data_IF_942000043207
#
_entry.id   IF_942000043207
#
_cell.length_a   1.000
_cell.length_b   1.000
_cell.length_c   1.000
_cell.angle_alpha   90.00
_cell.angle_beta   90.00
_cell.angle_gamma   90.00
#
_symmetry.space_group_name_H-M   'P 1'
#
loop_
_entity.id
_entity.type
_entity.pdbx_description
1 polymer ?
#
# COMPACT_ATOMS: atom_id res chain seq x y z
N UNK A 1 -47.15 67.10 2.56
CA UNK A 1 -46.97 66.62 3.72
C UNK A 1 -46.57 65.12 3.69
N UNK A 2 -45.04 65.24 4.53
CA UNK A 2 -44.22 64.18 3.97
C UNK A 2 -44.87 62.71 4.90
N UNK A 3 -44.53 61.85 4.23
CA UNK A 3 -44.77 60.42 4.17
C UNK A 3 -43.17 59.85 4.68
N UNK A 4 -43.07 59.50 5.95
CA UNK A 4 -42.03 58.22 6.44
C UNK A 4 -42.39 57.25 5.48
N UNK A 5 -41.02 56.52 4.56
CA UNK A 5 -41.48 55.44 4.65
C UNK A 5 -39.70 54.88 5.35
N UNK A 6 -40.81 53.66 5.86
CA UNK A 6 -39.67 52.55 6.77
C UNK A 6 -39.14 51.90 5.95
N UNK A 7 -37.88 51.52 6.21
CA UNK A 7 -37.43 50.70 5.12
C UNK A 7 -36.86 49.10 5.96
N UNK A 8 -37.93 48.08 6.22
CA UNK A 8 -37.68 47.11 7.00
C UNK A 8 -36.41 46.33 5.79
N UNK A 9 -35.55 46.51 6.73
CA UNK A 9 -34.20 45.20 6.46
C UNK A 9 -34.04 44.09 6.90
N UNK A 10 -34.82 43.45 6.54
CA UNK A 10 -34.84 41.71 6.34
C UNK A 10 -33.19 41.18 6.49
N UNK A 11 -32.78 40.92 7.76
CA UNK A 11 -31.62 39.90 7.63
C UNK A 11 -32.35 38.86 6.92
N UNK A 12 -31.66 38.57 6.05
CA UNK A 12 -31.56 37.16 5.57
C UNK A 12 -30.61 36.42 6.11
N UNK A 13 -30.59 35.10 7.28
CA UNK A 13 -29.40 34.57 8.18
C UNK A 13 -29.41 33.47 6.83
N UNK A 14 -28.70 33.41 6.08
CA UNK A 14 -28.09 32.38 5.17
C UNK A 14 -27.33 31.21 6.26
N UNK A 15 -28.18 30.20 6.80
CA UNK A 15 -27.87 29.41 7.35
C UNK A 15 -27.04 28.06 6.57
N UNK A 16 -25.97 28.37 6.25
CA UNK A 16 -25.07 27.53 5.56
C UNK A 16 -24.62 26.49 6.47
N UNK A 17 -25.82 25.05 6.23
CA UNK A 17 -25.33 23.91 7.00
C UNK A 17 -24.01 23.38 6.12
N UNK A 18 -22.98 23.82 7.06
CA UNK A 18 -21.35 23.21 6.87
C UNK A 18 -21.71 21.78 7.09
N UNK A 19 -21.97 21.24 6.25
CA UNK A 19 -21.65 19.74 6.25
C UNK A 19 -20.43 19.64 6.89
N UNK A 20 -20.56 18.60 8.51
CA UNK A 20 -19.50 17.86 9.02
C UNK A 20 -18.15 17.42 8.16
N UNK A 21 -17.47 17.71 7.59
CA UNK A 21 -16.54 16.65 6.80
C UNK A 21 -15.60 15.87 8.28
N UNK A 22 -15.65 14.76 8.62
CA UNK A 22 -15.37 14.07 8.96
C UNK A 22 -16.30 13.04 9.82
N UNK A 23 -17.19 12.22 9.85
CA UNK A 23 -17.36 10.66 10.46
C UNK A 23 -15.70 10.41 10.49
N UNK A 24 -14.83 10.89 11.89
CA UNK A 24 -13.79 10.26 12.30
C UNK A 24 -14.36 8.87 12.46
N UNK A 25 -13.80 7.68 11.93
CA UNK A 25 -14.04 6.61 12.63
C UNK A 25 -14.38 6.60 14.04
N UNK A 26 -15.27 6.17 14.48
CA UNK A 26 -15.70 6.39 15.76
C UNK A 26 -15.08 4.72 16.04
N UNK A 27 -14.11 4.76 16.82
CA UNK A 27 -13.86 3.19 16.83
C UNK A 27 -15.05 3.26 17.84
N UNK A 28 -15.53 1.88 17.13
CA UNK A 28 -16.84 1.12 17.67
C UNK A 28 -16.13 0.39 18.96
N UNK A 29 -16.68 0.73 19.93
CA UNK A 29 -16.28 0.93 21.44
C UNK A 29 -16.11 -0.88 21.90
N UNK A 30 -16.86 -1.72 20.91
CA UNK A 30 -17.03 -2.81 21.38
C UNK A 30 -15.95 -3.53 20.35
N UNK A 31 -15.64 -3.04 19.01
CA UNK A 31 -15.26 -4.12 18.02
C UNK A 31 -13.78 -2.87 17.51
N UNK A 32 -12.47 -4.05 17.04
CA UNK A 32 -11.57 -3.34 16.54
C UNK A 32 -12.00 -3.79 14.91
N UNK A 33 -11.43 -2.51 14.19
CA UNK A 33 -11.39 -2.41 12.65
C UNK A 33 -9.89 -2.68 12.49
N UNK A 34 -9.96 -3.85 11.05
CA UNK A 34 -9.01 -4.15 10.67
C UNK A 34 -8.90 -3.53 9.64
N UNK A 35 -7.65 -2.98 8.91
CA UNK A 35 -7.27 -2.48 7.91
C UNK A 35 -6.18 -3.06 7.39
N UNK A 36 -5.46 -2.96 5.82
CA UNK A 36 -4.69 -3.52 5.25
C UNK A 36 -4.78 -5.16 5.48
N UNK A 37 -5.77 -5.32 5.50
CA UNK A 37 -5.81 -7.13 4.90
C UNK A 37 -5.22 -7.52 3.04
N UNK A 38 -4.67 -8.55 3.08
CA UNK A 38 -4.02 -9.02 2.10
C UNK A 38 -5.28 -9.71 1.34
N UNK A 39 -5.78 -9.31 0.47
CA UNK A 39 -6.22 -10.43 -0.84
C UNK A 39 -5.88 -11.42 -0.76
N UNK A 40 -4.26 -11.61 -1.05
CA UNK A 40 -3.55 -12.74 -1.54
C UNK A 40 -2.39 -12.75 -0.96
N UNK A 41 -2.24 -13.94 -0.27
CA UNK A 41 -0.81 -14.04 0.29
C UNK A 41 0.27 -15.31 -0.06
N UNK A 42 1.04 -15.27 -0.83
CA UNK A 42 1.54 -16.42 -1.93
C UNK A 42 2.80 -17.20 -0.37
N UNK A 43 2.50 -18.54 -0.31
CA UNK A 43 3.46 -19.08 0.19
C UNK A 43 5.02 -18.56 0.09
N UNK A 44 5.46 -19.11 0.95
CA UNK A 44 6.95 -18.70 1.16
C UNK A 44 7.07 -17.15 1.44
N UNK A 45 6.14 -16.26 2.06
CA UNK A 45 6.06 -14.60 1.65
C UNK A 45 5.59 -14.25 2.69
N UNK A 46 6.36 -12.84 3.46
CA UNK A 46 5.59 -12.34 4.69
C UNK A 46 4.54 -11.54 4.40
N UNK A 47 3.78 -11.04 5.29
CA UNK A 47 2.59 -10.82 5.08
C UNK A 47 1.96 -9.83 6.30
N UNK A 48 1.23 -9.04 6.20
CA UNK A 48 0.85 -8.03 7.58
C UNK A 48 -0.60 -7.99 7.45
N UNK A 49 -1.52 -7.56 8.68
CA UNK A 49 -2.70 -6.74 8.71
C UNK A 49 -2.54 -5.45 9.78
N UNK A 50 -3.22 -4.45 9.36
CA UNK A 50 -3.41 -3.68 10.42
C UNK A 50 -4.83 -3.28 11.27
N UNK A 51 -4.69 -3.35 12.17
CA UNK A 51 -5.92 -2.57 13.29
C UNK A 51 -5.72 -1.67 13.93
N UNK A 52 -6.91 -0.69 13.97
CA UNK A 52 -7.01 0.24 15.11
C UNK A 52 -7.10 0.00 16.43
N UNK A 53 -6.71 0.21 17.04
CA UNK A 53 -6.57 -0.78 18.66
C UNK A 53 -6.81 -0.14 20.10
N UNK A 54 -7.32 -0.20 21.10
CA UNK A 54 -7.22 0.53 21.91
C UNK A 54 -5.82 0.80 22.38
N UNK A 55 -5.34 2.26 22.89
CA UNK A 55 -4.06 2.57 23.56
C UNK A 55 -3.85 1.56 24.96
N UNK A 56 -2.53 1.11 24.96
CA UNK A 56 -2.76 0.37 26.50
C UNK A 56 -2.52 -1.11 26.58
N UNK A 57 -3.53 -1.71 25.18
CA UNK A 57 -4.44 -2.97 25.41
C UNK A 57 -3.34 -3.69 25.09
N UNK A 58 -3.15 -4.91 25.61
CA UNK A 58 -2.50 -6.32 24.98
C UNK A 58 -3.22 -7.11 23.50
N UNK A 59 -2.66 -6.87 22.44
CA UNK A 59 -3.34 -7.38 21.17
C UNK A 59 -2.31 -7.95 20.55
N UNK A 60 -3.24 -9.36 19.96
CA UNK A 60 -2.44 -10.11 19.29
C UNK A 60 -3.19 -10.59 17.89
N UNK A 61 -2.51 -11.38 16.88
CA UNK A 61 -2.84 -12.19 15.40
C UNK A 61 -3.44 -13.61 15.78
N UNK A 62 -4.81 -13.48 15.14
CA UNK A 62 -5.09 -14.95 14.91
C UNK A 62 -5.58 -15.33 13.81
N UNK A 63 -4.84 -16.46 12.85
CA UNK A 63 -4.83 -16.95 11.92
C UNK A 63 -5.88 -18.20 11.64
N UNK A 64 -6.75 -18.85 11.21
CA UNK A 64 -7.48 -20.01 10.76
C UNK A 64 -6.89 -20.26 9.27
N UNK A 65 -6.60 -21.11 8.96
CA UNK A 65 -6.77 -22.15 7.29
C UNK A 65 -7.83 -22.58 6.85
N UNK A 66 -8.24 -23.03 5.86
CA UNK A 66 -9.20 -23.47 5.10
C UNK A 66 -9.86 -24.52 5.88
N UNK A 67 -8.90 -25.68 6.56
CA UNK A 67 -8.89 -26.70 7.66
C UNK A 67 -9.80 -26.82 9.19
N UNK A 68 -9.86 -25.07 9.09
CA UNK A 68 -9.74 -24.91 10.68
C UNK A 68 -8.91 -24.94 11.53
N UNK A 69 -7.68 -25.15 11.26
CA UNK A 69 -6.70 -25.04 12.04
C UNK A 69 -6.58 -23.74 12.56
N UNK A 70 -5.67 -23.22 13.84
CA UNK A 70 -6.23 -22.07 14.68
C UNK A 70 -4.78 -21.77 14.96
N UNK A 71 -4.09 -20.65 14.89
CA UNK A 71 -2.61 -19.97 15.36
C UNK A 71 -2.48 -18.91 15.90
N UNK A 72 -2.48 -18.75 17.31
CA UNK A 72 -2.35 -17.29 17.89
C UNK A 72 -0.85 -16.80 18.08
N UNK A 73 -0.98 -16.12 17.59
CA UNK A 73 0.60 -14.92 18.00
C UNK A 73 0.78 -15.00 19.24
N UNK A 74 2.02 -14.32 19.40
CA UNK A 74 2.59 -13.74 20.46
C UNK A 74 1.63 -12.71 20.50
N UNK A 75 1.64 -11.93 22.00
CA UNK A 75 0.92 -10.74 22.57
C UNK A 75 2.22 -9.39 22.50
N UNK A 76 1.61 -8.37 22.19
CA UNK A 76 2.39 -6.84 22.32
C UNK A 76 1.54 -5.53 22.88
N UNK A 77 1.90 -5.12 23.59
CA UNK A 77 1.37 -3.72 24.14
C UNK A 77 1.06 -2.64 23.12
N UNK A 78 0.15 -2.74 22.95
CA UNK A 78 -0.39 -0.94 21.80
C UNK A 78 -0.21 0.60 22.89
N UNK A 79 1.17 1.07 21.95
CA UNK A 79 1.48 2.12 22.39
C UNK A 79 1.02 3.62 21.62
N UNK A 80 0.57 2.91 20.69
CA UNK A 80 -0.79 4.25 19.66
C UNK A 80 -2.17 3.64 19.52
N UNK A 81 -2.95 4.01 19.08
CA UNK A 81 -4.21 3.52 18.38
C UNK A 81 -4.50 2.90 17.10
N UNK A 82 -2.98 2.69 17.14
CA UNK A 82 -2.71 1.63 15.50
C UNK A 82 -1.36 0.80 15.44
N UNK A 83 -1.81 -0.83 15.36
CA UNK A 83 -1.24 -1.66 15.73
C UNK A 83 -0.77 -2.30 14.07
N UNK A 84 0.38 -2.84 13.49
CA UNK A 84 0.58 -3.62 12.73
C UNK A 84 0.56 -5.51 13.44
N UNK A 85 0.24 -6.17 12.33
CA UNK A 85 0.61 -7.58 12.81
C UNK A 85 1.28 -8.91 11.48
N UNK A 86 2.26 -8.45 11.62
CA UNK A 86 3.22 -9.53 10.91
C UNK A 86 3.38 -10.81 10.83
N UNK A 87 3.42 -11.54 9.90
CA UNK A 87 3.41 -13.06 9.78
C UNK A 87 4.20 -13.36 8.46
N UNK A 88 4.72 -14.59 8.52
CA UNK A 88 5.19 -15.72 7.61
C UNK A 88 4.52 -16.28 7.18
N UNK A 89 3.88 -16.30 5.95
CA UNK A 89 3.24 -17.49 5.43
C UNK A 89 4.68 -18.96 4.62
N UNK A 90 4.40 -20.04 5.11
CA UNK A 90 5.22 -20.64 4.97
C UNK A 90 4.87 -21.47 3.89
N UNK A 91 6.38 -22.02 2.97
CA UNK A 91 6.14 -22.89 2.09
C UNK A 91 5.28 -23.81 1.51
N UNK A 92 5.03 -24.66 2.83
CA UNK A 92 4.20 -25.69 2.90
C UNK A 92 3.03 -25.02 3.40
N UNK A 93 2.00 -24.19 3.07
CA UNK A 93 1.38 -24.11 4.06
C UNK A 93 0.20 -24.31 3.15
N UNK A 94 -1.42 -24.87 3.46
CA UNK A 94 -2.32 -25.09 2.82
C UNK A 94 -2.89 -24.43 1.72
N UNK A 95 -2.80 -24.05 0.15
CA UNK A 95 -3.52 -23.56 -0.23
C UNK A 95 -5.16 -23.04 0.35
N UNK A 96 -6.08 -21.94 -0.31
CA UNK A 96 -7.14 -21.72 -0.28
C UNK A 96 -7.58 -20.66 0.59
N UNK A 97 -8.84 -20.84 1.31
CA UNK A 97 -9.11 -19.74 1.78
C UNK A 97 -9.03 -19.17 3.08
N UNK A 98 -8.11 -18.45 3.85
CA UNK A 98 -7.45 -18.31 5.02
C UNK A 98 -8.33 -17.06 5.83
N UNK A 99 -8.77 -17.02 7.14
CA UNK A 99 -9.37 -16.39 7.91
C UNK A 99 -8.00 -15.53 9.03
N UNK A 100 -8.14 -14.49 9.53
CA UNK A 100 -7.54 -13.41 10.07
C UNK A 100 -8.02 -12.74 11.14
N UNK A 101 -8.16 -12.87 12.45
CA UNK A 101 -8.75 -11.94 13.58
C UNK A 101 -7.65 -10.76 14.26
N UNK A 102 -7.57 -9.93 14.91
CA UNK A 102 -7.05 -9.49 15.83
C UNK A 102 -7.91 -9.45 17.24
N UNK A 103 -7.43 -10.03 18.09
CA UNK A 103 -7.76 -9.93 19.75
C UNK A 103 -7.18 -8.97 20.93
N UNK A 104 -7.73 -7.85 21.15
CA UNK A 104 -7.08 -6.96 22.63
C UNK A 104 -7.74 -7.12 23.53
N UNK A 105 -7.32 -7.14 24.80
CA UNK A 105 -7.61 -6.97 25.90
C UNK A 105 -6.63 -6.08 27.12
N UNK A 106 -7.41 -5.55 27.41
CA UNK A 106 -6.97 -4.99 29.16
C UNK A 106 -7.58 -5.61 30.04
N UNK A 107 -7.62 -5.35 31.85
CA UNK A 107 -8.20 -6.37 32.75
C UNK A 107 -9.71 -5.72 32.84
N UNK A 108 -9.96 -5.29 32.04
CA UNK A 108 -11.83 -5.15 32.24
C UNK A 108 -12.19 -5.48 31.10
N UNK A 109 -12.39 -5.04 29.89
CA UNK A 109 -12.57 -5.20 28.69
C UNK A 109 -12.05 -6.22 27.73
N UNK A 110 -12.50 -6.83 27.03
CA UNK A 110 -11.98 -7.64 25.38
C UNK A 110 -12.44 -7.27 24.53
N UNK A 111 -11.84 -6.81 23.51
CA UNK A 111 -11.98 -6.21 21.67
C UNK A 111 -11.75 -7.85 20.76
N UNK A 112 -12.40 -7.73 19.93
CA UNK A 112 -12.36 -8.57 18.96
C UNK A 112 -12.32 -7.83 17.77
N UNK A 113 -11.78 -8.07 16.80
CA UNK A 113 -12.40 -7.96 15.56
C UNK A 113 -13.39 -8.90 14.79
N UNK A 114 -13.94 -8.55 13.72
CA UNK A 114 -14.53 -9.52 12.71
C UNK A 114 -13.46 -11.02 11.90
N UNK A 115 -13.74 -11.42 11.89
CA UNK A 115 -12.53 -12.25 10.64
C UNK A 115 -12.67 -11.70 9.43
N UNK A 116 -11.18 -11.29 8.62
CA UNK A 116 -11.34 -11.44 7.53
C UNK A 116 -11.09 -12.42 6.58
N UNK A 117 -10.88 -12.47 5.53
CA UNK A 117 -10.84 -14.08 4.32
C UNK A 117 -9.51 -13.15 3.96
N UNK A 118 -8.59 -14.07 3.39
CA UNK A 118 -7.82 -14.04 2.74
C UNK A 118 -7.03 -15.28 1.87
N UNK A 119 -6.89 -15.14 0.65
CA UNK A 119 -6.42 -16.45 -0.49
C UNK A 119 -5.07 -17.15 0.26
N UNK A 120 -4.43 -17.83 0.11
CA UNK A 120 -3.16 -18.48 0.21
C UNK A 120 -2.87 -19.28 -1.34
N UNK A 121 -1.64 -18.81 -1.75
CA UNK A 121 -1.45 -19.80 -2.71
C UNK A 121 -0.22 -20.60 -2.42
N UNK A 122 -0.12 -21.99 -2.68
CA UNK A 122 0.65 -22.58 -2.77
C UNK A 122 2.20 -22.67 -3.76
N UNK A 123 3.71 -22.79 -3.40
CA UNK A 123 4.81 -23.27 -4.60
C UNK A 123 3.98 -24.91 -4.05
N UNK A 124 4.25 -25.81 -5.27
CA UNK A 124 4.20 -27.06 -4.89
C UNK A 124 5.59 -27.52 -4.46
N UNK A 125 5.60 -28.95 -3.33
CA UNK A 125 6.95 -29.70 -2.56
C UNK A 125 7.17 -28.91 -2.18
N UNK A 126 6.55 -28.55 -0.82
CA UNK A 126 7.16 -28.16 0.40
C UNK A 126 6.14 -29.10 1.82
N UNK A 127 7.11 -29.66 2.78
CA UNK A 127 6.37 -30.06 3.89
C UNK A 127 5.78 -29.79 4.20
N UNK A 128 4.04 -29.66 4.64
CA UNK A 128 2.88 -28.93 5.68
C UNK A 128 3.71 -28.17 6.76
N UNK A 129 3.88 -26.79 6.35
CA UNK A 129 4.10 -26.45 7.41
C UNK A 129 3.45 -24.79 8.07
N UNK A 130 3.45 -25.03 9.43
CA UNK A 130 2.85 -23.90 10.12
C UNK A 130 3.13 -22.26 9.65
N UNK A 131 2.70 -21.06 9.65
CA UNK A 131 2.67 -20.25 9.67
C UNK A 131 3.26 -19.32 11.03
N UNK A 132 4.03 -18.34 10.41
CA UNK A 132 5.23 -17.80 11.67
C UNK A 132 4.56 -16.50 11.77
N UNK A 133 3.94 -16.34 13.41
CA UNK A 133 2.83 -15.33 13.82
C UNK A 133 4.13 -13.93 14.23
N UNK A 134 4.65 -13.35 13.82
CA UNK A 134 5.38 -12.08 13.78
C UNK A 134 4.96 -11.43 15.58
N UNK A 135 5.81 -10.64 16.28
CA UNK A 135 4.81 -9.87 17.29
C UNK A 135 4.30 -8.65 16.27
N UNK A 136 3.29 -8.10 17.45
CA UNK A 136 2.69 -6.88 17.08
C UNK A 136 3.69 -5.64 17.21
N UNK A 137 3.80 -4.75 16.02
CA UNK A 137 4.29 -3.42 16.68
C UNK A 137 3.35 -2.53 16.62
N UNK A 138 3.65 -1.23 17.14
CA UNK A 138 2.76 -0.19 17.09
C UNK A 138 3.20 0.43 16.22
N UNK A 139 1.94 1.12 15.50
CA UNK A 139 2.87 2.40 14.42
C UNK A 139 2.19 3.69 14.52
N UNK A 140 2.49 4.48 14.21
CA UNK A 140 2.01 6.22 14.36
C UNK A 140 1.41 6.08 13.33
N UNK A 141 -0.35 5.97 13.18
CA UNK A 141 -1.14 6.22 12.19
C UNK A 141 -2.28 7.00 12.45
N UNK A 142 -3.14 7.74 12.17
CA UNK A 142 -4.51 8.22 12.06
C UNK A 142 -5.48 7.78 11.57
N UNK A 143 -6.54 7.55 11.93
CA UNK A 143 -7.44 7.23 11.25
C UNK A 143 -7.78 7.97 9.90
N UNK A 144 -7.58 9.11 10.07
CA UNK A 144 -7.99 10.28 9.00
C UNK A 144 -6.93 9.69 7.52
N UNK A 145 -6.14 9.93 8.16
CA UNK A 145 -4.72 9.30 7.10
C UNK A 145 -5.10 8.15 6.60
N UNK A 146 -5.71 7.05 6.78
CA UNK A 146 -5.76 5.81 6.33
C UNK A 146 -7.19 5.52 5.83
N UNK A 147 -8.17 6.50 6.18
CA UNK A 147 -9.41 6.83 5.44
C UNK A 147 -9.37 7.15 3.66
N UNK A 148 -10.41 6.82 3.01
CA UNK A 148 -11.09 6.74 1.60
C UNK A 148 -11.18 8.64 1.73
N UNK A 149 -10.53 9.30 0.88
CA UNK A 149 -10.61 10.90 0.75
C UNK A 149 -10.52 11.35 -0.37
N UNK A 150 -11.51 12.21 -1.05
CA UNK A 150 -10.91 12.84 -2.46
C UNK A 150 -10.98 12.15 -3.27
N UNK A 151 -11.73 10.65 -3.47
CA UNK A 151 -11.70 9.62 -4.36
C UNK A 151 -10.40 9.11 -4.48
N UNK A 152 -9.85 8.82 -3.40
CA UNK A 152 -9.14 7.89 -3.30
C UNK A 152 -9.35 6.27 -2.07
N UNK A 153 -9.32 5.66 -2.25
CA UNK A 153 -9.73 4.33 -1.51
C UNK A 153 -8.81 4.65 -0.06
N UNK A 154 -9.67 3.79 0.57
CA UNK A 154 -8.77 3.90 2.19
C UNK A 154 -7.29 3.18 1.75
N UNK A 155 -6.62 3.33 2.60
CA UNK A 155 -5.32 2.85 2.85
C UNK A 155 -5.48 1.41 2.81
N UNK A 156 -4.58 0.27 2.35
CA UNK A 156 -4.03 -0.94 2.15
C UNK A 156 -5.56 -1.39 1.49
N UNK A 157 -5.88 -0.61 0.67
CA UNK A 157 -7.08 -1.34 -0.41
C UNK A 157 -6.53 -1.58 -1.36
N UNK A 158 -6.70 -3.00 -2.14
CA UNK A 158 -6.24 -3.64 -3.47
C UNK A 158 -6.45 -2.68 -4.65
N UNK A 159 -6.02 -2.01 -5.43
CA UNK A 159 -6.47 -1.13 -6.75
C UNK A 159 -5.88 -2.03 -7.81
N UNK A 160 -4.82 -2.86 -7.73
CA UNK A 160 -4.76 -3.86 -8.83
C UNK A 160 -3.81 -5.24 -8.13
N UNK A 161 -4.67 -5.92 -7.86
CA UNK A 161 -3.85 -7.94 -7.66
C UNK A 161 -2.91 -7.93 -8.73
N UNK A 162 -1.59 -8.18 -7.91
CA UNK A 162 -1.05 -9.14 -8.26
C UNK A 162 -0.89 -10.04 -9.54
N UNK A 163 -1.82 -11.17 -9.13
CA UNK A 163 -2.05 -11.89 -10.15
C UNK A 163 -3.17 -11.42 -11.55
N UNK A 164 -3.10 -9.70 -11.60
CA UNK A 164 -3.55 -9.13 -12.75
C UNK A 164 -2.97 -8.75 -13.86
N UNK A 165 -1.55 -8.53 -13.21
CA UNK A 165 -0.10 -7.55 -13.95
C UNK A 165 0.97 -8.53 -13.75
N UNK A 166 1.75 -8.45 -15.00
CA UNK A 166 3.01 -9.05 -14.91
C UNK A 166 3.12 -10.59 -15.55
N UNK A 167 1.97 -10.78 -16.22
CA UNK A 167 1.53 -12.37 -16.41
C UNK A 167 1.20 -12.99 -15.49
N UNK A 168 0.89 -12.69 -14.23
CA UNK A 168 0.09 -13.42 -12.99
C UNK A 168 1.30 -13.41 -11.80
N UNK A 169 2.18 -12.51 -12.40
CA UNK A 169 3.61 -12.56 -11.17
C UNK A 169 3.39 -11.41 -10.43
N UNK A 170 3.17 -10.34 -10.51
CA UNK A 170 2.48 -9.23 -9.81
C UNK A 170 2.92 -9.28 -8.62
N UNK A 171 2.37 -8.22 -8.01
CA UNK A 171 2.44 -7.57 -6.44
C UNK A 171 1.53 -6.94 -6.33
N UNK A 172 0.61 -7.00 -5.25
CA UNK A 172 -0.68 -6.24 -5.17
C UNK A 172 -0.56 -4.62 -4.78
N UNK A 173 -0.95 -4.08 -5.93
CA UNK A 173 -1.00 -2.25 -6.06
C UNK A 173 -2.09 -2.12 -5.03
N UNK A 174 -1.60 -1.14 -3.92
CA UNK A 174 -2.33 -0.36 -3.00
C UNK A 174 -2.10 0.56 -2.57
N UNK A 175 -3.43 1.27 -2.23
CA UNK A 175 -3.92 2.02 -1.75
C UNK A 175 -3.11 2.84 -0.95
N UNK A 176 -2.40 4.27 -1.12
CA UNK A 176 -1.44 4.91 0.12
C UNK A 176 -2.74 5.96 1.12
N UNK A 177 -4.27 5.97 0.58
CA UNK A 177 -5.10 6.40 1.59
C UNK A 177 -5.20 8.01 0.98
N UNK A 178 -5.95 8.83 1.30
CA UNK A 178 -6.75 10.03 1.17
C UNK A 178 -5.68 11.19 1.41
N UNK A 179 -4.82 11.05 2.24
CA UNK A 179 -3.61 12.15 2.26
C UNK A 179 -2.14 11.36 1.87
N UNK A 180 -2.22 10.31 1.08
CA UNK A 180 -0.78 9.28 1.61
C UNK A 180 -0.30 9.09 3.01
N UNK A 181 0.25 7.98 3.04
CA UNK A 181 1.01 7.70 4.15
C UNK A 181 2.31 8.51 4.21
N UNK A 182 2.60 10.01 3.30
CA UNK A 182 3.62 10.80 3.70
C UNK A 182 3.88 11.74 4.33
N UNK A 183 2.35 12.15 5.60
CA UNK A 183 3.00 13.09 6.09
C UNK A 183 2.49 12.28 7.76
N UNK A 184 2.93 11.75 8.10
CA UNK A 184 2.73 11.16 9.27
C UNK A 184 2.30 9.51 10.01
N UNK A 185 2.39 8.87 8.79
CA UNK A 185 1.92 7.69 9.10
C UNK A 185 3.18 6.69 9.07
N UNK A 186 3.76 6.11 10.34
CA UNK A 186 4.93 5.52 10.36
C UNK A 186 4.52 4.14 10.38
N UNK A 187 3.60 3.46 9.29
CA UNK A 187 3.57 1.88 9.36
C UNK A 187 4.75 1.28 8.13
N UNK A 188 5.55 0.11 8.56
CA UNK A 188 6.23 0.13 7.83
C UNK A 188 6.18 -1.35 7.08
N UNK A 189 6.84 -1.42 6.48
CA UNK A 189 6.85 -3.37 5.97
C UNK A 189 8.73 -3.47 5.78
N UNK A 190 8.95 -4.81 5.23
CA UNK A 190 10.34 -5.15 5.11
C UNK A 190 10.96 -4.43 3.86
N UNK A 191 9.92 -3.99 3.24
CA UNK A 191 9.93 -3.18 1.74
C UNK A 191 10.00 -1.88 2.04
N UNK A 192 9.76 -0.92 2.96
CA UNK A 192 9.73 0.58 2.86
C UNK A 192 8.26 0.80 4.03
N UNK A 193 7.94 2.05 3.90
CA UNK A 193 7.06 2.94 4.59
C UNK A 193 5.85 2.28 3.12
N UNK A 194 4.78 1.49 4.02
CA UNK A 194 3.56 1.00 2.87
C UNK A 194 2.28 2.81 2.73
N UNK A 195 1.92 2.66 1.54
CA UNK A 195 2.54 2.27 0.24
C UNK A 195 2.72 3.01 -0.43
N UNK A 196 3.97 3.10 0.04
CA UNK A 196 5.26 4.72 -1.13
C UNK A 196 5.56 4.07 -2.59
N UNK A 197 5.60 4.63 -3.37
CA UNK A 197 6.06 4.07 -4.75
C UNK A 197 7.30 3.57 -4.35
N UNK A 198 8.33 3.42 -4.13
CA UNK A 198 9.34 2.63 -3.70
C UNK A 198 8.92 1.37 -2.70
N UNK A 199 8.02 1.32 -1.62
CA UNK A 199 7.68 0.33 -1.27
C UNK A 199 7.14 -1.00 -2.23
N UNK A 200 6.24 -0.29 -3.72
CA UNK A 200 6.24 -0.84 -4.28
C UNK A 200 7.19 -2.14 -5.02
N UNK A 201 8.20 -0.75 -5.66
CA UNK A 201 9.05 -1.22 -6.10
C UNK A 201 10.33 -2.47 -5.32
N UNK A 202 10.59 -1.89 -4.05
CA UNK A 202 11.35 -2.97 -3.50
C UNK A 202 10.57 -4.38 -3.30
N UNK A 203 9.20 -4.13 -2.95
CA UNK A 203 8.20 -5.68 -2.85
C UNK A 203 8.34 -6.58 -4.37
N UNK A 204 7.96 -5.73 -5.57
CA UNK A 204 8.23 -6.16 -6.64
C UNK A 204 9.47 -6.99 -6.64
N UNK A 205 10.45 -6.30 -6.98
CA UNK A 205 11.77 -7.16 -7.50
C UNK A 205 12.48 -7.70 -6.30
N UNK A 206 12.30 -7.80 -5.43
CA UNK A 206 12.42 -9.01 -4.29
C UNK A 206 11.57 -10.14 -4.44
N UNK A 207 10.06 -9.79 -4.79
CA UNK A 207 9.53 -11.14 -4.90
C UNK A 207 9.55 -11.76 -6.28
N UNK A 208 10.24 -11.19 -7.30
CA UNK A 208 10.71 -11.66 -8.17
C UNK A 208 12.06 -11.96 -8.39
N UNK A 209 12.72 -11.82 -6.97
CA UNK A 209 14.13 -12.56 -6.72
C UNK A 209 15.03 -11.88 -7.28
N UNK A 210 14.81 -10.86 -7.99
CA UNK A 210 16.46 -10.01 -8.83
C UNK A 210 17.23 -9.24 -7.74
N UNK A 211 16.68 -8.97 -6.68
CA UNK A 211 17.80 -8.37 -5.38
C UNK A 211 17.16 -9.29 -4.39
N UNK A 212 18.05 -9.08 -3.10
CA UNK A 212 18.16 -9.81 -1.72
C UNK A 212 17.62 -8.79 -0.93
N UNK A 213 17.92 -7.54 -1.05
CA UNK A 213 18.12 -6.72 -0.35
C UNK A 213 16.90 -5.00 -0.91
N UNK A 214 16.16 -4.13 -0.03
CA UNK A 214 16.00 -3.08 -0.82
C UNK A 214 17.24 -1.97 -1.20
N UNK A 215 16.38 -1.72 -2.25
CA UNK A 215 17.18 -0.25 -2.95
C UNK A 215 16.44 0.81 -2.12
N UNK A 216 17.79 1.69 -1.53
CA UNK A 216 17.34 2.52 -0.56
C UNK A 216 17.39 4.14 -0.84
N UNK A 217 16.40 4.53 -0.69
CA UNK A 217 16.79 6.24 -1.07
C UNK A 217 15.48 6.40 -1.53
N UNK A 218 15.44 8.36 -1.74
CA UNK A 218 14.19 8.85 -2.63
C UNK A 218 13.71 8.42 -3.86
N UNK A 219 12.61 8.36 -4.35
CA UNK A 219 12.34 8.37 -5.65
C UNK A 219 13.09 8.57 -6.51
N UNK A 220 13.62 9.69 -6.72
CA UNK A 220 14.81 9.80 -7.54
C UNK A 220 16.13 9.60 -7.71
N UNK A 221 16.26 8.70 -6.82
CA UNK A 221 17.68 8.07 -6.21
C UNK A 221 17.74 6.77 -6.77
N UNK A 222 16.60 5.81 -6.87
CA UNK A 222 16.31 4.63 -7.60
C UNK A 222 17.06 4.21 -8.55
N UNK A 223 17.21 5.38 -9.49
CA UNK A 223 17.88 4.96 -10.79
C UNK A 223 19.37 4.77 -10.51
N UNK A 224 20.52 5.02 -9.74
CA UNK A 224 21.40 5.54 -9.39
C UNK A 224 22.01 4.55 -8.25
N UNK A 225 21.09 4.18 -7.28
CA UNK A 225 21.02 3.56 -6.16
C UNK A 225 21.08 1.66 -6.21
N UNK A 226 20.49 1.52 -7.56
CA UNK A 226 20.22 0.27 -7.81
C UNK A 226 21.57 -0.65 -8.03
N UNK A 227 21.41 -1.79 -7.40
CA UNK A 227 23.08 -2.48 -7.77
C UNK A 227 23.08 -2.78 -9.61
N UNK A 228 24.23 -2.22 -9.59
CA UNK A 228 24.67 -2.58 -10.95
C UNK A 228 24.45 -4.19 -11.47
N UNK A 229 24.86 -4.61 -10.73
CA UNK A 229 25.30 -6.07 -10.83
C UNK A 229 23.58 -7.23 -11.19
N UNK A 230 22.28 -6.37 -11.31
CA UNK A 230 21.31 -6.68 -11.14
C UNK A 230 20.45 -6.09 -12.45
N UNK A 231 20.85 -4.91 -12.24
CA UNK A 231 20.29 -4.03 -13.53
C UNK A 231 21.19 -2.97 -14.24
N UNK A 232 20.75 -3.18 -15.41
CA UNK A 232 20.79 -2.25 -16.62
C UNK A 232 20.25 -0.85 -16.30
N UNK A 233 21.11 0.17 -16.77
CA UNK A 233 20.60 1.82 -16.55
C UNK A 233 20.51 2.05 -17.76
N UNK A 234 19.06 2.66 -17.77
CA UNK A 234 18.72 3.29 -19.12
C UNK A 234 18.18 4.95 -18.64
N UNK A 235 19.02 5.93 -19.20
CA UNK A 235 19.21 6.98 -18.96
C UNK A 235 17.60 7.51 -19.88
N UNK A 236 16.67 8.48 -19.90
CA UNK A 236 15.59 8.83 -20.53
C UNK A 236 16.20 9.64 -21.40
N UNK A 237 15.93 8.34 -23.07
CA UNK A 237 16.42 9.24 -24.13
C UNK A 237 17.53 8.62 -24.31
N UNK A 238 17.86 7.91 -23.98
CA UNK A 238 19.48 6.86 -24.59
C UNK A 238 18.95 5.88 -25.53
N UNK A 239 17.54 5.83 -26.27
CA UNK A 239 17.05 4.80 -27.08
C UNK A 239 16.41 3.56 -26.57
N UNK A 240 16.22 3.12 -25.38
CA UNK A 240 15.83 2.24 -24.68
C UNK A 240 14.38 1.90 -24.64
N UNK A 241 13.71 0.98 -25.25
CA UNK A 241 12.19 0.89 -25.44
C UNK A 241 12.32 0.20 -24.07
N UNK A 242 11.09 0.56 -23.21
CA UNK A 242 11.21 -0.35 -22.31
C UNK A 242 10.25 -2.02 -21.91
N UNK A 243 10.31 -2.77 -21.33
CA UNK A 243 9.82 -4.24 -21.43
C UNK A 243 8.56 -4.07 -19.33
N UNK A 244 7.70 -4.68 -19.78
CA UNK A 244 6.99 -4.95 -18.37
C UNK A 244 8.17 -5.77 -17.61
N UNK A 245 7.68 -4.97 -16.48
CA UNK A 245 8.81 -5.72 -15.25
C UNK A 245 9.99 -4.60 -15.13
N UNK A 246 10.02 -3.50 -16.22
CA UNK A 246 11.36 -2.67 -15.81
C UNK A 246 10.61 -1.54 -15.20
N UNK A 247 11.63 -0.73 -14.28
CA UNK A 247 11.27 0.35 -13.03
C UNK A 247 11.41 1.42 -14.01
N UNK A 248 10.19 2.51 -13.74
CA UNK A 248 10.48 3.65 -14.47
C UNK A 248 10.91 4.86 -13.26
N UNK A 249 11.90 5.49 -13.58
CA UNK A 249 12.31 6.70 -12.57
C UNK A 249 12.17 8.05 -13.00
N UNK A 250 11.29 8.63 -12.13
CA UNK A 250 11.42 10.13 -12.53
C UNK A 250 11.69 10.98 -11.14
N UNK A 251 12.12 12.16 -11.11
CA UNK A 251 12.40 13.27 -10.65
C UNK A 251 11.71 14.49 -10.39
N UNK A 252 12.25 15.26 -9.31
CA UNK A 252 10.73 16.54 -8.99
C UNK A 252 9.68 16.24 -8.71
N UNK A 253 8.59 16.69 -8.69
CA UNK A 253 6.95 16.67 -7.93
C UNK A 253 7.28 17.63 -6.60
N UNK A 254 6.16 18.02 -6.15
CA UNK A 254 5.84 19.16 -5.38
C UNK A 254 6.65 18.73 -3.83
N UNK A 255 7.34 17.68 -3.76
CA UNK A 255 8.15 17.59 -3.02
C UNK A 255 9.88 17.60 -2.87
N UNK A 256 10.09 17.07 -4.15
CA UNK A 256 11.51 17.01 -4.70
C UNK A 256 11.82 15.51 -4.57
N UNK A 257 10.80 14.27 -3.72
CA UNK A 257 11.17 12.84 -3.63
C UNK A 257 11.29 12.34 -4.96
N UNK A 258 10.53 12.67 -5.84
CA UNK A 258 10.54 12.12 -7.30
C UNK A 258 9.00 11.15 -7.48
N UNK A 259 9.48 9.68 -7.93
CA UNK A 259 8.27 8.69 -7.96
C UNK A 259 9.02 7.89 -8.60
N UNK A 260 8.29 6.38 -8.49
CA UNK A 260 9.08 5.23 -9.16
C UNK A 260 7.50 4.53 -9.83
N UNK A 261 7.83 3.77 -10.76
CA UNK A 261 6.48 2.92 -11.23
C UNK A 261 7.01 1.89 -11.16
N UNK A 262 6.82 0.48 -11.84
CA UNK A 262 7.08 -0.90 -12.50
C UNK A 262 5.84 -0.54 -14.04
N UNK A 263 6.63 -0.81 -15.13
CA UNK A 263 6.16 -1.23 -16.22
C UNK A 263 5.37 -2.41 -16.57
N UNK A 264 3.93 -1.99 -16.78
CA UNK A 264 2.62 -3.22 -16.86
C UNK A 264 2.52 -4.01 -17.97
N UNK A 265 2.56 -2.90 -19.23
CA UNK A 265 2.56 -2.94 -20.64
C UNK A 265 2.89 -2.69 -21.00
N UNK A 266 3.42 -2.28 -22.68
CA UNK A 266 4.01 -1.81 -23.43
C UNK A 266 3.61 -1.78 -24.75
N UNK A 267 3.17 -0.57 -25.71
CA UNK A 267 2.25 -0.47 -27.16
C UNK A 267 2.95 0.21 -27.79
N UNK A 268 2.53 0.62 -29.46
CA UNK A 268 3.44 1.31 -29.97
C UNK A 268 2.94 3.23 -29.56
N UNK A 269 4.01 3.84 -29.39
CA UNK A 269 4.29 5.08 -28.73
C UNK A 269 3.51 5.18 -27.16
N UNK A 270 3.65 4.25 -26.69
CA UNK A 270 2.90 4.56 -24.90
C UNK A 270 3.20 2.98 -24.40
N UNK A 271 3.38 3.77 -23.26
CA UNK A 271 4.04 2.71 -21.86
C UNK A 271 3.03 3.08 -20.77
N UNK A 272 2.28 1.71 -20.14
CA UNK A 272 1.16 1.45 -18.95
C UNK A 272 2.13 0.93 -18.12
N UNK A 273 1.95 1.38 -16.78
CA UNK A 273 2.88 1.59 -15.55
C UNK A 273 1.45 0.88 -14.25
N UNK A 274 2.20 0.11 -13.58
CA UNK A 274 1.56 0.23 -12.02
C UNK A 274 2.60 0.95 -11.41
N UNK A 275 1.72 1.19 -10.23
CA UNK A 275 2.10 2.63 -9.17
C UNK A 275 1.55 2.42 -7.84
N UNK A 276 2.24 3.35 -6.70
CA UNK A 276 1.31 3.45 -5.53
C UNK A 276 1.60 4.71 -5.14
N UNK A 277 0.62 5.47 -4.86
CA UNK A 277 1.74 7.26 -3.93
C UNK A 277 1.09 7.97 -5.33
N UNK A 278 0.35 8.39 -6.15
CA UNK A 278 0.37 8.62 -7.65
C UNK A 278 -0.78 8.91 -8.32
N UNK A 279 -1.78 7.71 -8.36
CA UNK A 279 -3.09 7.36 -8.79
C UNK A 279 -3.80 6.83 -8.16
N UNK A 280 -4.96 7.06 -8.23
CA UNK A 280 -6.22 6.98 -7.78
C UNK A 280 -6.24 5.54 -7.84
N UNK A 281 -6.11 5.03 -9.36
CA UNK A 281 -6.29 3.59 -9.98
C UNK A 281 -5.13 2.81 -9.72
N UNK A 282 -4.09 3.09 -9.10
CA UNK A 282 -3.11 1.88 -9.26
C UNK A 282 -2.35 1.84 -10.45
N UNK A 283 -2.70 2.43 -11.73
CA UNK A 283 -1.81 2.22 -13.14
C UNK A 283 -2.59 3.51 -13.59
N UNK A 284 -1.63 3.99 -14.33
CA UNK A 284 -1.20 5.14 -15.60
C UNK A 284 -0.53 4.87 -16.90
N UNK A 285 -1.45 5.31 -17.55
CA UNK A 285 -0.61 5.47 -19.06
C UNK A 285 0.31 6.53 -19.62
N UNK A 286 1.55 6.57 -20.45
CA UNK A 286 2.09 8.07 -20.73
C UNK A 286 2.12 7.12 -22.16
N UNK A 287 2.59 8.62 -23.17
CA UNK A 287 3.16 8.99 -24.63
C UNK A 287 4.19 8.43 -24.47
N UNK A 288 5.26 8.10 -25.04
CA UNK A 288 6.96 8.04 -25.27
C UNK A 288 7.36 8.19 -26.36
N UNK A 289 8.26 8.71 -26.85
CA UNK A 289 8.76 9.36 -28.46
C UNK A 289 9.82 8.31 -28.19
N UNK A 290 10.17 8.30 -29.76
CA UNK A 290 10.82 7.06 -30.55
C UNK A 290 12.26 7.11 -30.13
N UNK A 291 12.60 7.37 -28.92
CA UNK A 291 14.13 7.42 -27.87
C UNK A 291 13.90 6.49 -26.69
N UNK A 292 12.20 6.32 -26.79
CA UNK A 292 12.07 5.80 -25.04
C UNK A 292 11.69 6.46 -23.81
N UNK A 293 11.78 8.16 -24.28
CA UNK A 293 11.46 8.89 -22.95
C UNK A 293 9.98 9.46 -23.08
N UNK A 294 9.41 8.91 -21.66
CA UNK A 294 7.72 9.31 -21.50
C UNK A 294 7.59 10.86 -21.21
N UNK A 295 6.55 11.09 -21.92
CA UNK A 295 5.77 12.43 -21.66
C UNK A 295 5.82 12.94 -20.27
N UNK A 296 5.86 14.23 -19.78
CA UNK A 296 5.86 14.71 -18.90
C UNK A 296 4.48 14.36 -17.65
N UNK A 297 4.61 13.85 -16.20
CA UNK A 297 3.70 13.17 -15.30
C UNK A 297 3.25 14.49 -14.59
N UNK A 298 2.89 14.92 -14.65
CA UNK A 298 2.29 16.29 -13.80
C UNK A 298 3.82 16.88 -13.22
N UNK A 299 4.26 17.66 -12.68
CA UNK A 299 5.52 18.02 -12.32
C UNK A 299 7.00 16.84 -12.13
N UNK A 300 6.15 16.03 -12.43
CA UNK A 300 7.73 14.88 -12.59
C UNK A 300 8.48 15.40 -14.11
N UNK A 301 9.43 14.50 -14.06
CA UNK A 301 10.37 14.42 -15.07
C UNK A 301 11.33 12.88 -15.10
N UNK A 302 11.32 12.33 -16.14
CA UNK A 302 11.39 11.42 -16.33
C UNK A 302 13.13 10.99 -16.45
N UNK A 303 13.70 10.34 -16.03
CA UNK A 303 14.92 10.22 -15.55
C UNK A 303 15.68 9.13 -16.43
N UNK A 304 14.31 7.97 -15.91
CA UNK A 304 15.67 6.39 -16.93
C UNK A 304 14.73 5.33 -16.40
N UNK A 305 14.97 4.12 -17.05
CA UNK A 305 14.64 2.90 -16.62
C UNK A 305 15.46 2.23 -16.02
N UNK A 306 15.35 1.14 -15.25
CA UNK A 306 16.00 0.39 -14.56
C UNK A 306 15.44 -1.40 -15.33
N UNK A 307 16.42 -2.07 -16.12
CA UNK A 307 16.12 -2.95 -16.57
C UNK A 307 16.82 -4.44 -15.60
N UNK A 308 15.72 -5.26 -15.17
CA UNK A 308 16.42 -6.30 -14.57
C UNK A 308 16.97 -7.22 -15.27
N UNK A 309 18.41 -7.52 -14.98
CA UNK A 309 19.06 -8.26 -16.43
C UNK A 309 18.33 -9.89 -15.96
N UNK A 310 17.80 -10.31 -14.46
CA UNK A 310 16.98 -11.75 -14.60
C UNK A 310 15.59 -11.75 -14.92
N UNK A 311 14.85 -10.49 -15.70
CA UNK A 311 14.01 -9.83 -16.31
C UNK A 311 13.73 -10.24 -17.82
N UNK A 312 13.96 -11.34 -18.46
CA UNK A 312 14.55 -11.94 -19.92
C UNK A 312 13.33 -11.68 -20.75
#
# INVERSE_FOLDING_TARGET
MKRIAVSVVSAATLTTLLATPTAALELDPVRLELVDIPATVPAASEASVGAFVPRGTRCRLIVRDSASQKWKGPRAKATSGFMQFPWTQQAGSSSGDWRLRVKCRNDVTRWKSRWATFSVTSTAASPASLPTIGRPASASASVSSLSAAYGWASFGTTLIKGTDWFNGRGVDVRSNGGNGCASGCAVRSTYGTKYQCVELVNRFVRTQGWVTTNIWGNAHQILDKAPASAFAKHPAGDGYVPVPGDIIVWSGGSSGYGHVAVVSAVAPGRVTFVEQNASRTGSYTLKTDVRGKLLPYGALRHTGYLHAYANG
#
